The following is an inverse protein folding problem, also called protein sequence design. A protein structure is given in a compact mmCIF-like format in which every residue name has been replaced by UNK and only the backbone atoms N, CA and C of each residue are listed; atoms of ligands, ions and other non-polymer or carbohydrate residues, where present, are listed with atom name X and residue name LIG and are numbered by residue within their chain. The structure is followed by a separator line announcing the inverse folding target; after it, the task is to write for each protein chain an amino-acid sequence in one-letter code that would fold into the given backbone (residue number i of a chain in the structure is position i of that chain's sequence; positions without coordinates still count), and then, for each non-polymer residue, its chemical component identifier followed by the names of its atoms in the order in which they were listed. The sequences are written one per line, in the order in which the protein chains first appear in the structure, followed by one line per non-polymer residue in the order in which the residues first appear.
data_IF_495909586817
#
_entry.id   IF_495909586817
#
_cell.length_a   1.000
_cell.length_b   1.000
_cell.length_c   1.000
_cell.angle_alpha   90.00
_cell.angle_beta   90.00
_cell.angle_gamma   90.00
#
_symmetry.space_group_name_H-M   'P 1'
#
loop_
_entity.id
_entity.type
_entity.pdbx_description
1 polymer ?
#
# COMPACT_ATOMS: atom_id res chain seq x y z
N UNK A 1 -12.82 1.72 -19.60
CA UNK A 1 -12.49 2.49 -18.49
C UNK A 1 -12.19 1.84 -17.12
N UNK A 2 -10.66 1.85 -17.18
CA UNK A 2 -10.27 1.00 -16.36
C UNK A 2 -8.79 1.47 -14.98
N UNK A 3 -9.24 3.13 -15.15
CA UNK A 3 -8.21 4.25 -14.58
C UNK A 3 -7.40 3.85 -12.93
N UNK A 4 -9.01 3.53 -12.26
CA UNK A 4 -8.99 3.44 -10.87
C UNK A 4 -8.47 1.82 -10.17
N UNK A 5 -9.02 1.22 -10.98
CA UNK A 5 -8.41 -0.21 -11.19
C UNK A 5 -6.93 -0.70 -11.42
N UNK A 6 -6.51 0.04 -12.38
CA UNK A 6 -5.06 0.20 -12.75
C UNK A 6 -4.51 0.42 -11.43
N UNK A 7 -4.99 1.92 -10.82
CA UNK A 7 -4.09 2.46 -9.54
C UNK A 7 -3.95 1.58 -8.55
N UNK A 8 -4.95 0.86 -8.21
CA UNK A 8 -5.44 -0.62 -7.38
C UNK A 8 -4.53 -1.75 -8.14
N UNK A 9 -3.95 -2.17 -8.97
CA UNK A 9 -3.13 -3.20 -9.33
C UNK A 9 -1.82 -2.71 -9.41
N UNK A 10 -1.25 -1.67 -9.51
CA UNK A 10 -0.22 -0.94 -9.25
C UNK A 10 0.17 -1.13 -8.01
N UNK A 11 -0.71 -0.41 -7.02
CA UNK A 11 -0.26 -0.29 -5.40
C UNK A 11 -0.40 -2.18 -4.95
N UNK A 12 -0.93 -3.20 -5.72
CA UNK A 12 -0.36 -4.52 -5.56
C UNK A 12 0.72 -5.37 -5.72
N UNK A 13 0.91 -4.65 -7.26
CA UNK A 13 2.22 -5.29 -7.48
C UNK A 13 3.39 -4.63 -6.52
N UNK A 14 3.26 -3.20 -6.18
CA UNK A 14 3.87 -2.08 -5.40
C UNK A 14 4.52 -2.73 -3.93
N UNK A 15 3.02 -3.78 -3.30
CA UNK A 15 2.72 -4.45 -2.16
C UNK A 15 3.76 -5.44 -2.07
N UNK A 16 3.84 -6.26 -3.11
CA UNK A 16 4.79 -7.37 -3.34
C UNK A 16 6.35 -7.25 -3.46
N UNK A 17 6.70 -5.94 -4.33
CA UNK A 17 7.90 -5.74 -4.55
C UNK A 17 8.15 -4.93 -2.59
N UNK A 18 7.77 -4.36 -2.22
CA UNK A 18 8.05 -4.28 -0.77
C UNK A 18 8.48 -5.49 -0.05
N UNK A 19 7.25 -6.71 -0.21
CA UNK A 19 7.33 -7.97 1.10
C UNK A 19 8.28 -8.34 0.20
N UNK A 20 9.26 -8.70 -0.96
CA UNK A 20 10.11 -9.58 -0.99
C UNK A 20 11.60 -8.58 -1.07
N UNK A 21 11.42 -7.04 -1.14
CA UNK A 21 12.21 -6.77 -0.48
C UNK A 21 12.77 -6.84 0.95
N UNK A 22 11.35 -6.56 1.63
CA UNK A 22 11.46 -6.70 3.28
C UNK A 22 12.13 -7.91 3.68
N UNK A 23 11.80 -9.37 2.89
CA UNK A 23 12.47 -10.51 2.91
C UNK A 23 13.82 -10.58 2.74
N UNK A 24 14.31 -9.81 2.00
CA UNK A 24 15.91 -9.84 1.27
C UNK A 24 16.60 -9.36 2.61
N UNK A 25 15.73 -8.11 3.53
CA UNK A 25 16.78 -7.00 4.52
C UNK A 25 17.02 -7.92 5.20
N UNK A 26 16.18 -9.06 5.82
CA UNK A 26 16.30 -10.07 7.18
C UNK A 26 17.35 -11.33 6.80
N UNK A 27 18.16 -11.31 5.81
CA UNK A 27 19.10 -11.76 5.13
C UNK A 27 20.28 -10.96 4.76
N UNK A 28 20.27 -9.63 4.21
CA UNK A 28 21.44 -8.91 4.24
C UNK A 28 21.05 -7.60 4.43
N UNK A 29 21.28 -7.03 5.70
CA UNK A 29 21.29 -6.25 7.08
C UNK A 29 22.21 -4.65 6.06
N UNK A 30 21.53 -4.26 5.17
CA UNK A 30 22.28 -3.02 4.39
C UNK A 30 21.97 -1.93 4.80
N UNK A 31 22.16 -0.75 4.94
CA UNK A 31 21.58 0.43 5.26
C UNK A 31 20.99 1.06 4.13
N UNK A 32 21.21 0.77 2.78
CA UNK A 32 20.92 1.14 1.28
C UNK A 32 19.51 0.40 1.20
N UNK A 33 19.27 -1.01 1.11
CA UNK A 33 18.18 -1.50 1.41
C UNK A 33 16.93 -1.16 2.49
N UNK A 34 17.47 -0.77 3.50
CA UNK A 34 16.43 -0.25 4.64
C UNK A 34 16.38 1.28 3.83
N UNK A 35 16.86 1.98 3.00
CA UNK A 35 16.34 2.89 3.20
C UNK A 35 15.84 3.19 1.61
N UNK A 36 15.82 1.83 1.04
CA UNK A 36 14.96 1.55 -0.34
C UNK A 36 13.48 1.61 0.26
N UNK A 37 13.50 0.00 1.14
CA UNK A 37 12.23 0.01 2.15
C UNK A 37 11.57 0.91 2.46
N UNK A 38 12.23 2.12 2.77
CA UNK A 38 11.20 2.90 3.34
C UNK A 38 10.38 4.33 2.39
N UNK A 39 11.06 4.34 1.30
CA UNK A 39 11.55 4.96 0.16
C UNK A 39 9.90 4.65 -0.05
N UNK A 40 9.92 2.92 -0.53
CA UNK A 40 9.04 2.45 -1.36
C UNK A 40 7.38 2.38 -0.19
N UNK A 41 7.55 2.45 0.82
CA UNK A 41 6.62 2.54 2.05
C UNK A 41 6.06 3.94 1.67
N UNK A 42 6.57 4.88 1.59
CA UNK A 42 6.37 6.18 1.37
C UNK A 42 5.44 6.80 0.17
N UNK A 43 5.79 6.00 -0.88
CA UNK A 43 5.38 5.63 -1.93
C UNK A 43 4.26 4.73 -1.61
N UNK A 44 3.95 3.55 -1.60
CA UNK A 44 2.65 2.93 -1.27
C UNK A 44 1.59 3.33 -0.78
N UNK A 45 1.85 4.71 0.59
CA UNK A 45 1.01 5.52 1.19
C UNK A 45 0.17 6.60 0.06
N UNK A 46 1.69 7.56 -0.67
CA UNK A 46 0.89 7.91 -1.54
C UNK A 46 0.17 7.54 -2.68
N UNK A 47 0.21 6.45 -3.65
CA UNK A 47 -0.46 5.68 -4.33
C UNK A 47 -1.99 4.83 -3.50
N UNK A 48 -1.79 4.66 -2.41
CA UNK A 48 -2.91 4.43 -1.97
C UNK A 48 -4.13 5.48 -1.85
N UNK A 49 -3.69 6.41 -1.18
CA UNK A 49 -4.05 7.98 -1.13
C UNK A 49 -4.71 8.24 -2.11
N UNK A 50 -3.94 8.71 -3.49
CA UNK A 50 -4.33 9.08 -4.52
C UNK A 50 -5.66 7.99 -5.20
N UNK A 51 -5.44 6.35 -5.22
CA UNK A 51 -6.36 5.32 -5.38
C UNK A 51 -7.58 5.63 -5.01
N UNK A 52 -7.56 5.94 -3.29
CA UNK A 52 -8.64 6.53 -2.88
C UNK A 52 -9.56 7.64 -3.47
N UNK A 53 -8.96 8.46 -3.76
CA UNK A 53 -9.25 9.79 -4.43
C UNK A 53 -9.72 9.89 -5.78
N UNK A 54 -8.87 8.86 -6.49
CA UNK A 54 -9.71 9.06 -8.01
C UNK A 54 -10.86 7.82 -7.86
N UNK A 55 -10.85 6.86 -6.71
CA UNK A 55 -12.15 6.08 -6.69
C UNK A 55 -13.26 6.86 -6.16
N UNK A 56 -13.30 7.92 -5.26
CA UNK A 56 -14.46 8.85 -4.84
C UNK A 56 -15.01 9.25 -6.06
N UNK A 57 -13.78 10.16 -6.93
CA UNK A 57 -14.18 11.02 -7.81
C UNK A 57 -14.90 10.33 -9.14
N UNK A 58 -14.27 8.92 -9.05
CA UNK A 58 -15.23 8.39 -10.39
C UNK A 58 -16.61 7.74 -10.18
N UNK A 59 -17.07 7.07 -8.69
CA UNK A 59 -18.36 7.15 -7.89
C UNK A 59 -19.17 7.72 -8.17
N UNK A 60 -18.24 9.08 -7.40
CA UNK A 60 -19.40 10.08 -7.83
C UNK A 60 -20.06 10.91 -9.16
N UNK A 61 -19.22 10.76 -10.34
CA UNK A 61 -19.62 10.73 -11.75
C UNK A 61 -20.51 9.87 -11.92
N UNK A 62 -20.51 8.33 -11.63
CA UNK A 62 -21.54 7.40 -12.01
C UNK A 62 -20.31 6.45 -13.36
N UNK A 63 -19.78 6.71 -13.44
CA UNK A 63 -18.43 6.39 -14.52
C UNK A 63 -18.00 5.01 -14.31
N UNK A 64 -18.54 4.10 -12.88
CA UNK A 64 -17.77 3.09 -12.41
C UNK A 64 -19.43 2.48 -11.94
N UNK A 65 -19.08 0.70 -12.29
CA UNK A 65 -20.21 0.02 -11.54
C UNK A 65 -19.68 0.03 -9.95
N UNK A 66 -20.53 -0.01 -9.10
CA UNK A 66 -20.16 0.03 -7.93
C UNK A 66 -19.35 -1.44 -7.27
N UNK A 67 -19.08 -2.60 -7.99
CA UNK A 67 -18.31 -3.54 -7.85
C UNK A 67 -17.18 -3.15 -8.28
N UNK A 68 -16.78 -2.69 -9.42
CA UNK A 68 -15.08 -2.58 -9.86
C UNK A 68 -14.72 -1.01 -8.88
N UNK A 69 -15.64 -0.37 -8.02
CA UNK A 69 -15.44 0.80 -7.26
C UNK A 69 -14.90 0.05 -5.91
N UNK A 70 -15.51 -1.23 -5.77
CA UNK A 70 -15.50 -1.85 -4.48
C UNK A 70 -13.68 -2.44 -4.50
N UNK A 71 -13.90 -3.00 -5.65
CA UNK A 71 -12.89 -3.89 -5.72
C UNK A 71 -11.16 -3.17 -5.82
N UNK A 72 -11.50 -1.90 -6.33
CA UNK A 72 -10.61 -0.76 -6.37
C UNK A 72 -10.34 -0.48 -4.74
N UNK A 73 -11.01 -0.24 -4.17
CA UNK A 73 -10.81 0.43 -2.95
C UNK A 73 -10.23 -0.80 -2.12
N UNK A 74 -10.46 -1.89 -2.15
CA UNK A 74 -9.94 -3.22 -1.40
C UNK A 74 -8.39 -3.16 -1.69
N UNK A 75 -8.08 -3.18 -3.39
CA UNK A 75 -6.84 -3.31 -3.71
C UNK A 75 -5.65 -1.83 -3.47
N UNK A 76 -6.69 -0.83 -3.15
CA UNK A 76 -5.86 0.20 -2.70
C UNK A 76 -5.91 0.47 -1.14
N UNK A 77 -6.08 -0.30 -0.50
CA UNK A 77 -6.33 -0.45 0.98
C UNK A 77 -5.52 -1.60 1.72
N UNK A 78 -4.97 -2.57 0.24
CA UNK A 78 -4.52 -3.63 1.10
C UNK A 78 -2.75 -3.18 1.60
N UNK A 79 -2.05 -2.39 1.14
CA UNK A 79 -0.89 -1.38 1.09
C UNK A 79 -1.13 -1.58 2.58
N UNK A 80 -1.85 -0.40 3.12
CA UNK A 80 -2.10 0.26 4.42
C UNK A 80 -2.38 -0.64 5.58
N UNK A 81 -3.21 -1.77 4.96
CA UNK A 81 -3.51 -2.57 6.12
C UNK A 81 -2.71 -3.61 6.69
N UNK A 82 -1.65 -3.96 5.13
CA UNK A 82 -0.52 -5.05 5.73
C UNK A 82 0.43 -4.46 6.41
N UNK A 83 0.72 -3.02 6.21
CA UNK A 83 1.39 -1.83 7.21
C UNK A 83 1.04 -1.92 8.30
N UNK A 84 -0.41 -1.38 8.63
CA UNK A 84 -0.91 -2.03 9.92
C UNK A 84 -1.01 -2.82 10.94
N UNK A 85 -0.82 -4.32 10.28
CA UNK A 85 -0.74 -5.14 10.75
C UNK A 85 0.95 -5.79 11.12
N UNK A 86 1.86 -4.95 10.35
CA UNK A 86 3.18 -5.03 10.89
C UNK A 86 3.47 -4.15 11.71
N UNK A 87 2.94 -3.15 11.79
CA UNK A 87 2.92 -1.88 12.94
C UNK A 87 2.33 -2.49 14.74
N UNK A 88 0.89 -3.01 14.32
CA UNK A 88 0.43 -3.64 15.10
C UNK A 88 1.29 -4.97 15.67
N UNK A 89 2.17 -5.53 15.13
CA UNK A 89 2.72 -6.96 15.36
C UNK A 89 3.70 -6.69 16.32
N UNK A 90 4.56 -5.37 16.04
CA UNK A 90 5.38 -4.66 16.71
C UNK A 90 5.42 -3.53 17.86
N UNK A 91 3.96 -3.80 18.40
CA UNK A 91 3.27 -2.17 19.24
C UNK A 91 4.45 -2.20 20.02
N UNK A 92 4.50 -3.47 21.16
CA UNK A 92 4.57 -3.49 21.92
C UNK A 92 6.03 -3.17 22.13
N UNK A 93 7.16 -3.19 21.23
CA UNK A 93 8.22 -2.93 21.01
C UNK A 93 8.03 -1.24 20.56
N UNK A 94 7.43 -0.83 19.81
CA UNK A 94 7.07 1.16 19.26
C UNK A 94 6.52 1.28 20.61
N UNK A 95 5.68 1.03 21.39
CA UNK A 95 5.75 1.68 22.95
C UNK A 95 6.26 1.59 23.79
N UNK A 96 7.76 0.73 23.55
CA UNK A 96 8.87 0.87 24.55
C UNK A 96 9.60 1.89 24.45
N UNK A 97 9.62 2.06 23.41
CA UNK A 97 10.64 3.48 22.72
C UNK A 97 10.25 5.15 23.27
N UNK A 98 9.05 5.58 23.38
CA UNK A 98 8.69 6.35 24.32
C UNK A 98 8.08 5.99 25.85
#
# INVERSE_FOLDING_TARGET
MKKPLIVGVVNLVFTLLLFMLLISFGKEESVFLLLLIFLLILLGIILSTLGWLVGFKYLKSKLISRTAFLFSLFLNSFFPLIILILILSNLKDVLRLF
#
